data_IF_974468179543
#
_entry.id   IF_974468179543
#
_cell.length_a   1.000
_cell.length_b   1.000
_cell.length_c   1.000
_cell.angle_alpha   90.00
_cell.angle_beta   90.00
_cell.angle_gamma   90.00
#
_symmetry.space_group_name_H-M   'P 1'
#
loop_
_entity.id
_entity.type
_entity.pdbx_description
1 polymer ?
#
# COMPACT_ATOMS: atom_id res chain seq x y z
N UNK A 1 -6.14 -18.60 -9.41
CA UNK A 1 -6.93 -19.71 -8.64
C UNK A 1 -8.12 -18.63 -8.34
N UNK A 2 -8.99 -18.64 -9.54
CA UNK A 2 -9.90 -17.56 -9.49
C UNK A 2 -11.51 -18.24 -9.80
N UNK A 3 -11.74 -19.41 -9.79
CA UNK A 3 -12.77 -20.45 -9.94
C UNK A 3 -13.76 -20.79 -8.67
N UNK A 4 -13.49 -20.32 -7.50
CA UNK A 4 -14.42 -20.74 -6.32
C UNK A 4 -14.35 -19.34 -5.58
N UNK A 5 -15.21 -18.53 -5.76
CA UNK A 5 -15.76 -17.68 -5.01
C UNK A 5 -16.86 -17.46 -4.27
N UNK A 6 -17.42 -18.92 -4.74
CA UNK A 6 -18.79 -19.01 -4.09
C UNK A 6 -19.08 -19.92 -2.40
N UNK A 7 -17.56 -20.15 -2.12
CA UNK A 7 -17.31 -20.13 -0.26
C UNK A 7 -17.27 -19.50 0.09
N UNK A 8 -16.44 -18.06 -0.02
CA UNK A 8 -16.70 -16.89 0.41
C UNK A 8 -17.86 -16.25 0.32
N UNK A 9 -18.47 -16.64 1.74
CA UNK A 9 -19.63 -15.97 2.10
C UNK A 9 -19.42 -14.43 1.59
N UNK A 10 -20.33 -14.04 0.62
CA UNK A 10 -20.23 -12.14 0.25
C UNK A 10 -20.76 -11.87 1.27
N UNK A 11 -20.11 -11.19 2.29
CA UNK A 11 -20.38 -10.54 3.41
C UNK A 11 -20.68 -9.13 2.67
N UNK A 12 -20.34 -8.23 2.21
CA UNK A 12 -20.80 -7.14 1.58
C UNK A 12 -20.82 -6.87 0.14
N UNK A 13 -21.46 -6.43 -1.01
CA UNK A 13 -20.96 -6.10 -1.84
C UNK A 13 -21.51 -4.51 -2.42
N UNK A 14 -20.19 -3.74 -2.85
CA UNK A 14 -19.82 -2.42 -3.09
C UNK A 14 -19.90 -2.48 -4.44
N UNK A 15 -21.13 -1.63 -4.95
CA UNK A 15 -20.20 -1.18 -6.96
C UNK A 15 -20.01 0.71 -6.83
N UNK A 16 -19.66 0.75 -7.95
CA UNK A 16 -18.77 1.87 -7.85
C UNK A 16 -18.95 2.14 -9.42
N UNK A 17 -18.98 3.48 -9.52
CA UNK A 17 -18.92 4.11 -11.15
C UNK A 17 -17.79 4.23 -11.58
N UNK A 18 -16.93 3.65 -12.93
CA UNK A 18 -15.69 3.58 -13.44
C UNK A 18 -16.09 5.06 -14.07
N UNK A 19 -15.52 5.98 -13.21
CA UNK A 19 -15.49 7.51 -14.35
C UNK A 19 -14.26 7.77 -15.46
N UNK A 20 -12.82 7.23 -15.14
CA UNK A 20 -11.95 7.05 -15.74
C UNK A 20 -11.24 6.33 -15.97
N UNK A 21 -10.40 5.67 -17.04
CA UNK A 21 -8.97 4.88 -16.86
C UNK A 21 -8.21 5.68 -17.76
N UNK A 22 -6.72 5.75 -17.42
CA UNK A 22 -5.58 5.69 -17.83
C UNK A 22 -5.56 4.19 -19.00
N UNK A 23 -6.06 4.30 -20.21
CA UNK A 23 -5.70 3.74 -21.34
C UNK A 23 -4.56 2.73 -20.99
N UNK A 24 -4.73 1.40 -21.94
CA UNK A 24 -3.45 0.42 -21.47
C UNK A 24 -1.93 0.76 -21.96
N UNK A 25 -1.72 0.80 -21.06
CA UNK A 25 0.32 0.97 -21.43
C UNK A 25 0.80 -0.14 -21.09
N UNK A 26 1.53 -0.31 -21.99
CA UNK A 26 3.16 -1.54 -20.97
C UNK A 26 3.55 -0.73 -19.56
N UNK A 27 3.63 -1.90 -18.63
CA UNK A 27 4.30 -1.34 -17.73
C UNK A 27 5.72 -0.73 -17.66
N UNK A 28 6.07 0.48 -17.35
CA UNK A 28 7.49 1.43 -17.77
C UNK A 28 8.68 -0.07 -16.79
N UNK A 29 8.61 -1.28 -17.20
CA UNK A 29 9.38 -2.11 -16.21
C UNK A 29 10.66 -1.47 -15.87
N UNK A 30 11.90 -1.10 -16.87
CA UNK A 30 13.18 -0.12 -16.54
C UNK A 30 13.06 0.57 -15.53
N UNK A 31 12.38 2.11 -15.47
CA UNK A 31 11.53 2.57 -14.15
C UNK A 31 11.53 1.76 -13.06
N UNK A 32 10.69 0.66 -12.82
CA UNK A 32 9.90 0.55 -11.93
C UNK A 32 10.91 -0.65 -11.00
N UNK A 33 12.15 -0.95 -11.85
CA UNK A 33 12.94 -1.89 -11.54
C UNK A 33 13.96 -0.89 -10.72
N UNK A 34 14.49 0.24 -11.76
CA UNK A 34 15.67 1.27 -11.36
C UNK A 34 14.89 1.87 -9.93
N UNK A 35 13.86 2.16 -9.76
CA UNK A 35 13.26 2.54 -8.76
C UNK A 35 13.10 1.46 -7.86
N UNK A 36 12.67 0.20 -7.74
CA UNK A 36 13.19 -0.88 -6.79
C UNK A 36 14.48 -0.88 -5.92
N UNK A 37 15.18 -0.66 -6.64
CA UNK A 37 16.56 -1.17 -6.42
C UNK A 37 17.30 0.39 -5.08
N UNK A 38 16.78 1.48 -6.19
CA UNK A 38 17.14 2.79 -5.62
C UNK A 38 16.16 3.14 -4.20
N UNK A 39 15.09 2.68 -4.42
CA UNK A 39 14.18 2.52 -2.64
C UNK A 39 14.71 1.38 -2.00
N UNK A 40 15.09 0.56 -2.24
CA UNK A 40 15.83 -0.38 -1.28
C UNK A 40 17.16 -0.36 -0.97
N UNK A 41 17.85 0.63 -1.85
CA UNK A 41 19.22 0.94 -1.04
C UNK A 41 19.20 1.90 0.01
N UNK A 42 17.87 2.88 0.08
CA UNK A 42 18.09 4.17 0.80
C UNK A 42 16.95 3.91 1.98
N UNK A 43 15.46 3.59 1.74
CA UNK A 43 14.24 3.55 2.22
C UNK A 43 14.71 3.08 3.58
N UNK A 44 15.58 2.33 4.28
CA UNK A 44 15.89 2.48 6.26
C UNK A 44 16.20 3.78 6.41
N UNK A 45 16.83 4.57 5.86
CA UNK A 45 17.09 5.91 6.50
C UNK A 45 15.72 7.19 6.10
N UNK A 46 14.55 6.61 5.87
CA UNK A 46 13.58 6.80 5.54
C UNK A 46 12.32 6.37 6.65
N UNK A 47 12.73 5.66 7.19
CA UNK A 47 12.17 4.52 8.89
C UNK A 47 12.21 5.55 9.85
N UNK A 48 11.44 5.19 10.84
CA UNK A 48 11.19 6.19 12.22
C UNK A 48 11.13 5.30 13.25
N UNK A 49 12.30 5.65 14.33
CA UNK A 49 12.06 4.22 15.71
C UNK A 49 10.18 4.66 15.79
N UNK A 50 9.62 3.46 16.37
CA UNK A 50 8.33 2.87 16.67
C UNK A 50 8.20 2.12 17.68
N UNK A 51 7.51 2.31 18.85
CA UNK A 51 7.52 1.27 20.22
C UNK A 51 6.97 0.24 19.82
N UNK A 52 6.06 0.47 19.23
CA UNK A 52 5.04 -0.69 18.58
C UNK A 52 5.36 -0.92 17.25
N UNK A 53 5.17 -2.81 16.48
CA UNK A 53 5.10 -3.09 15.39
C UNK A 53 4.03 -2.52 14.78
N UNK A 54 3.79 -1.75 13.88
CA UNK A 54 2.55 -1.33 12.84
C UNK A 54 2.10 -2.36 11.54
N UNK A 55 3.27 -2.76 11.29
CA UNK A 55 3.37 -3.85 10.21
C UNK A 55 3.66 -5.26 10.85
N UNK A 56 2.43 -6.40 10.37
CA UNK A 56 3.07 -7.97 11.16
C UNK A 56 4.18 -8.10 10.28
N UNK A 57 4.90 -9.19 10.55
CA UNK A 57 6.16 -9.43 9.80
C UNK A 57 6.21 -10.08 8.39
N UNK A 58 4.61 -10.45 8.06
CA UNK A 58 4.28 -11.22 7.13
C UNK A 58 4.52 -9.96 5.90
N UNK A 59 3.21 -9.02 6.45
CA UNK A 59 2.81 -7.59 5.82
C UNK A 59 4.34 -7.00 5.22
N UNK A 60 4.90 -6.93 6.44
CA UNK A 60 6.58 -5.94 5.88
C UNK A 60 7.03 -6.90 4.61
N UNK A 61 7.10 -7.99 5.01
CA UNK A 61 7.86 -8.79 4.01
C UNK A 61 7.22 -8.86 2.58
N UNK A 62 5.76 -8.95 2.55
CA UNK A 62 5.31 -8.98 1.41
C UNK A 62 5.41 -7.67 0.39
N UNK A 63 5.09 -6.59 1.60
CA UNK A 63 6.08 -5.31 0.60
C UNK A 63 7.42 -4.58 -0.02
N UNK A 64 8.14 -5.82 0.53
CA UNK A 64 9.35 -6.00 0.33
C UNK A 64 10.01 -6.82 -0.65
N UNK A 65 8.70 -8.17 -1.37
CA UNK A 65 9.41 -8.57 -2.08
C UNK A 65 9.25 -8.66 -3.37
N UNK A 66 10.22 -8.70 -4.46
CA UNK A 66 10.16 -7.56 -5.75
C UNK A 66 8.88 -8.21 -6.53
N UNK A 67 8.47 -9.15 -6.42
CA UNK A 67 6.85 -9.82 -6.93
C UNK A 67 5.92 -9.26 -6.92
N UNK A 68 5.79 -8.46 -5.54
CA UNK A 68 5.03 -7.74 -4.93
C UNK A 68 4.32 -6.71 -5.75
N UNK A 69 2.80 -6.61 -6.16
CA UNK A 69 1.98 -5.36 -6.43
C UNK A 69 1.67 -4.53 -5.79
N UNK A 70 1.91 -3.34 -5.93
CA UNK A 70 1.82 -2.33 -4.75
C UNK A 70 0.91 -1.10 -5.76
N UNK A 71 -0.39 -0.74 -4.83
CA UNK A 71 -1.30 0.41 -5.49
C UNK A 71 -1.65 1.40 -4.61
N UNK A 72 -1.58 2.69 -4.73
CA UNK A 72 -1.44 3.73 -4.13
C UNK A 72 -2.86 4.03 -3.99
N UNK A 73 -3.84 4.04 -3.47
CA UNK A 73 -5.45 5.14 -4.07
C UNK A 73 -5.26 6.53 -2.73
N UNK A 74 -6.17 7.07 -3.47
CA UNK A 74 -6.37 8.75 -2.81
C UNK A 74 -7.63 9.08 -2.93
N UNK A 75 -8.04 9.89 -2.33
CA UNK A 75 -8.74 10.80 -2.90
C UNK A 75 -8.84 12.26 -3.39
N UNK A 76 -9.49 12.30 -4.80
CA UNK A 76 -8.70 13.90 -5.38
C UNK A 76 -9.51 14.84 -4.70
N UNK A 77 -9.04 16.37 -5.43
CA UNK A 77 -9.81 17.18 -4.91
C UNK A 77 -11.02 17.85 -5.43
N UNK A 78 -11.59 16.70 -6.23
CA UNK A 78 -12.51 16.75 -7.42
C UNK A 78 -13.51 15.43 -6.00
N UNK A 79 -13.53 14.87 -4.98
CA UNK A 79 -13.99 14.04 -4.35
C UNK A 79 -13.76 12.52 -4.94
N UNK A 80 -13.30 12.34 -6.74
CA UNK A 80 -12.83 11.34 -6.67
C UNK A 80 -11.97 10.48 -6.41
N UNK A 81 -12.00 8.80 -6.04
CA UNK A 81 -10.86 7.93 -5.84
C UNK A 81 -10.25 8.18 -7.28
N UNK A 82 -8.36 8.08 -6.74
CA UNK A 82 -7.97 7.86 -7.79
C UNK A 82 -7.10 6.65 -7.41
N UNK A 83 -5.99 5.65 -8.45
CA UNK A 83 -5.56 4.56 -8.13
C UNK A 83 -4.22 4.83 -8.95
N UNK A 84 -2.87 4.71 -8.45
CA UNK A 84 -1.87 5.00 -9.17
C UNK A 84 -0.79 3.69 -8.77
N UNK A 85 -0.33 2.77 -9.72
CA UNK A 85 0.66 1.46 -9.45
C UNK A 85 1.95 2.62 -8.46
N UNK A 86 2.44 1.37 -7.69
CA UNK A 86 4.07 2.16 -6.68
C UNK A 86 4.35 0.68 -6.70
N UNK A 87 4.56 0.15 -7.76
CA UNK A 87 5.25 -1.15 -7.78
C UNK A 87 6.41 -1.58 -6.33
N UNK A 88 7.40 -0.24 -7.35
CA UNK A 88 8.82 -0.29 -6.50
C UNK A 88 8.58 0.31 -4.81
N UNK A 89 7.35 0.28 -4.25
CA UNK A 89 6.66 0.38 -2.61
C UNK A 89 7.74 -0.77 -2.29
N UNK A 90 7.91 -0.06 -0.70
CA UNK A 90 9.05 -1.02 0.23
C UNK A 90 8.74 -0.44 1.43
N UNK A 91 8.63 -1.06 2.02
CA UNK A 91 8.49 -1.00 3.49
C UNK A 91 9.94 -0.81 4.33
N UNK A 92 9.75 0.40 4.57
CA UNK A 92 10.81 1.56 5.29
C UNK A 92 11.21 0.47 6.88
N UNK A 93 10.26 0.76 7.48
CA UNK A 93 10.28 -0.34 8.67
C UNK A 93 9.02 -0.45 8.48
N UNK A 94 8.42 -0.60 9.88
CA UNK A 94 7.26 -1.46 10.43
C UNK A 94 6.14 -0.52 10.19
N UNK A 95 6.46 0.46 10.17
CA UNK A 95 5.52 2.26 10.28
C UNK A 95 5.21 2.79 9.33
N UNK A 96 6.74 2.76 8.38
CA UNK A 96 6.50 3.83 7.13
C UNK A 96 6.74 2.80 5.95
N UNK A 97 5.77 3.23 4.79
CA UNK A 97 6.36 2.75 3.67
C UNK A 97 6.84 3.84 2.61
N UNK A 98 8.08 3.32 1.99
CA UNK A 98 8.65 4.25 0.52
C UNK A 98 9.00 3.61 -0.47
N UNK A 99 8.80 4.44 -1.28
CA UNK A 99 8.83 4.54 -2.92
C UNK A 99 9.71 5.64 -3.31
N UNK A 100 10.48 5.24 -4.24
CA UNK A 100 11.14 6.53 -5.61
C UNK A 100 10.20 6.84 -6.52
N UNK A 101 10.12 7.87 -6.84
CA UNK A 101 9.00 8.21 -7.71
C UNK A 101 9.15 8.38 -9.15
N UNK A 102 10.41 7.35 -9.54
CA UNK A 102 10.34 7.15 -11.23
C UNK A 102 9.92 6.72 -12.15
N UNK A 103 8.81 5.45 -11.33
CA UNK A 103 7.86 5.15 -12.18
C UNK A 103 6.82 5.67 -11.76
N UNK A 104 5.97 6.14 -12.52
CA UNK A 104 4.90 6.73 -12.43
C UNK A 104 4.54 8.37 -12.22
N UNK A 105 5.76 8.61 -12.15
CA UNK A 105 6.12 10.04 -11.71
C UNK A 105 5.13 10.95 -11.83
N UNK A 106 4.63 11.44 -12.59
CA UNK A 106 3.95 12.58 -13.42
C UNK A 106 2.32 12.50 -12.51
N UNK A 107 1.95 10.83 -12.67
CA UNK A 107 0.56 11.01 -11.05
C UNK A 107 1.30 11.05 -9.83
N UNK A 108 2.30 10.09 -9.38
CA UNK A 108 2.93 10.25 -8.03
C UNK A 108 3.54 12.17 -7.31
N UNK A 109 3.45 12.88 -8.46
CA UNK A 109 4.06 14.41 -8.03
C UNK A 109 2.25 14.86 -7.92
N UNK A 110 1.48 14.65 -8.16
CA UNK A 110 0.17 15.07 -8.14
C UNK A 110 -0.45 14.71 -6.58
N UNK A 111 1.08 13.80 -5.54
CA UNK A 111 -0.26 13.77 -4.55
C UNK A 111 0.70 15.03 -3.60
N UNK A 112 -0.22 15.27 -2.65
CA UNK A 112 0.01 16.04 -1.64
C UNK A 112 0.60 15.55 -0.15
N UNK A 113 1.66 16.14 0.24
CA UNK A 113 1.94 16.25 1.58
C UNK A 113 1.08 16.16 3.10
N UNK A 114 0.57 15.14 3.56
CA UNK A 114 -0.64 15.39 4.80
C UNK A 114 -2.07 14.93 3.71
N UNK A 115 -1.91 14.11 2.63
CA UNK A 115 -3.25 13.69 2.18
C UNK A 115 -3.36 12.15 2.98
N UNK A 116 -4.40 11.76 3.38
CA UNK A 116 -5.09 10.67 3.50
C UNK A 116 -4.41 9.56 2.46
N UNK A 117 -3.62 8.25 2.08
CA UNK A 117 -3.56 7.31 1.07
C UNK A 117 -4.01 6.04 2.17
N UNK A 118 -4.08 5.02 1.09
CA UNK A 118 -4.39 3.38 0.85
C UNK A 118 -3.09 3.44 -0.06
N UNK A 119 -2.84 2.03 0.46
CA UNK A 119 -1.59 0.74 -0.06
C UNK A 119 -2.32 -0.13 -0.06
N UNK A 120 -2.61 -1.09 -0.93
CA UNK A 120 -2.86 -2.29 -1.22
C UNK A 120 -1.61 -3.16 -1.61
N UNK A 121 -0.60 -4.24 -1.03
CA UNK A 121 0.04 -4.81 -1.48
C UNK A 121 -0.57 -6.55 -1.67
N UNK A 122 -0.46 -6.72 -3.07
CA UNK A 122 -0.37 -7.93 -3.35
C UNK A 122 0.23 -8.68 -3.89
N UNK A 123 0.59 -10.12 -3.50
CA UNK A 123 1.59 -10.78 -4.58
C UNK A 123 0.56 -12.01 -5.42
N UNK A 124 1.52 -12.59 -6.74
CA UNK A 124 1.08 -13.88 -7.77
C UNK A 124 0.21 -14.72 -6.84
N UNK A 125 0.83 -15.29 -5.54
CA UNK A 125 0.39 -16.04 -4.79
C UNK A 125 -1.02 -15.83 -3.95
N UNK A 126 -1.95 -14.67 -3.93
CA UNK A 126 -2.76 -14.38 -3.82
C UNK A 126 -2.49 -13.99 -2.49
N UNK A 127 -1.53 -13.46 -2.23
CA UNK A 127 -1.02 -13.17 -0.83
C UNK A 127 -1.83 -11.57 -0.85
N UNK A 128 -2.43 -10.61 0.42
CA UNK A 128 -2.39 -9.45 -0.01
C UNK A 128 -2.50 -8.30 1.26
N UNK A 129 -2.41 -7.19 1.76
CA UNK A 129 -2.48 -6.76 2.86
C UNK A 129 -2.87 -5.63 2.30
N UNK A 130 -3.87 -4.63 3.20
CA UNK A 130 -4.14 -3.11 2.66
C UNK A 130 -3.41 -2.40 3.96
N UNK A 131 -3.04 -0.71 3.86
CA UNK A 131 -2.73 -0.20 4.97
C UNK A 131 -3.90 1.19 4.40
N UNK A 132 -4.00 2.15 5.36
CA UNK A 132 -4.27 3.32 5.55
C UNK A 132 -3.16 3.91 6.08
N UNK A 133 -3.03 5.19 5.49
CA UNK A 133 -1.97 6.51 6.18
C UNK A 133 -2.12 7.73 5.64
N UNK A 134 -1.08 8.63 6.37
CA UNK A 134 -0.52 9.77 5.45
C UNK A 134 0.37 9.67 4.61
N UNK A 135 0.91 10.28 3.55
CA UNK A 135 1.23 10.80 2.93
C UNK A 135 2.69 11.68 3.35
N UNK A 136 3.60 11.96 3.64
CA UNK A 136 4.55 12.71 4.30
C UNK A 136 4.84 13.68 3.26
N UNK A 137 4.94 13.44 1.87
CA UNK A 137 5.38 13.93 0.57
C UNK A 137 7.12 13.38 0.38
N UNK A 138 7.65 13.71 -0.39
CA UNK A 138 8.85 13.78 -0.96
C UNK A 138 10.02 14.27 -0.73
N UNK A 139 11.00 13.71 -0.19
CA UNK A 139 12.17 14.01 0.79
C UNK A 139 13.69 13.23 -0.07
N UNK A 140 14.49 14.03 0.29
CA UNK A 140 16.15 13.63 0.24
C UNK A 140 16.47 12.52 1.23
N UNK A 141 16.59 11.53 0.87
CA UNK A 141 17.16 10.60 2.17
C UNK A 141 18.63 9.59 1.26
N UNK A 142 20.06 10.20 1.93
CA UNK A 142 21.01 9.95 1.25
C UNK A 142 21.50 10.50 -0.37
N UNK A 143 20.42 11.21 -0.54
CA UNK A 143 21.17 11.43 -2.22
C UNK A 143 19.80 11.15 -2.94
N UNK A 144 19.23 10.34 -2.79
CA UNK A 144 17.86 9.49 -3.09
C UNK A 144 16.55 10.33 -2.95
N UNK A 145 15.54 10.72 -3.99
CA UNK A 145 14.29 10.90 -3.70
C UNK A 145 13.59 10.12 -3.35
N UNK A 146 12.76 9.98 -2.13
CA UNK A 146 11.38 9.04 -1.70
C UNK A 146 10.27 9.99 -1.48
N UNK A 147 9.22 9.19 -1.77
CA UNK A 147 7.91 9.08 -1.48
C UNK A 147 7.55 8.17 0.04
N UNK A 148 7.23 9.03 1.42
CA UNK A 148 6.99 8.09 2.55
C UNK A 148 5.10 8.35 2.41
N UNK A 149 4.98 7.00 3.05
CA UNK A 149 3.72 6.85 3.83
C UNK A 149 4.23 6.63 5.09
N UNK A 150 3.28 7.54 5.99
CA UNK A 150 3.40 6.89 7.73
C UNK A 150 1.78 6.25 7.71
N UNK A 151 2.38 4.96 8.38
CA UNK A 151 1.39 3.94 8.42
C UNK A 151 0.37 4.17 9.99
N UNK A 152 -0.91 4.39 9.40
CA UNK A 152 -2.06 4.39 10.86
C UNK A 152 -2.53 3.40 11.34
N UNK A 153 -2.84 2.43 10.26
CA UNK A 153 -3.85 1.43 10.10
C UNK A 153 -3.13 0.18 9.50
N UNK A 154 -3.45 -0.85 9.36
CA UNK A 154 -3.25 -2.02 8.74
C UNK A 154 -4.89 -2.69 8.76
N UNK A 155 -5.15 -3.04 7.64
CA UNK A 155 -6.43 -3.87 6.97
C UNK A 155 -5.55 -5.55 6.37
N UNK A 156 -6.32 -6.22 7.08
CA UNK A 156 -6.31 -7.73 6.37
C UNK A 156 -7.26 -7.91 5.28
N UNK A 157 -6.81 -7.64 3.99
CA UNK A 157 -7.62 -7.95 2.84
C UNK A 157 -8.28 -9.48 2.43
N UNK A 158 -7.56 -10.00 3.05
CA UNK A 158 -7.96 -11.90 2.83
C UNK A 158 -8.96 -12.56 3.53
N UNK A 159 -10.19 -13.19 3.02
CA UNK A 159 -10.77 -14.32 3.71
C UNK A 159 -9.97 -15.01 4.60
N UNK A 160 -10.22 -15.66 5.35
CA UNK A 160 -11.74 -15.08 6.02
C UNK A 160 -12.22 -14.30 7.16
N UNK A 161 -10.78 -13.90 7.62
CA UNK A 161 -10.51 -13.10 8.42
C UNK A 161 -10.51 -11.41 7.86
N UNK A 162 -11.13 -11.23 7.59
CA UNK A 162 -11.17 -9.51 7.01
C UNK A 162 -11.24 -8.53 7.96
N UNK A 163 -10.32 -7.97 8.42
CA UNK A 163 -10.56 -6.50 8.90
C UNK A 163 -9.20 -5.96 9.64
N UNK A 164 -9.48 -5.38 10.35
CA UNK A 164 -8.41 -3.95 10.92
C UNK A 164 -7.33 -5.10 11.93
N UNK A 165 -6.08 -5.11 11.78
CA UNK A 165 -5.31 -5.84 12.41
C UNK A 165 -4.33 -4.80 13.52
N UNK A 166 -4.19 -3.92 12.50
CA UNK A 166 -3.48 -2.33 13.39
C UNK A 166 -4.41 -1.51 13.29
N UNK A 167 -4.37 -0.36 15.01
CA UNK A 167 -4.08 -0.85 16.51
C UNK A 167 -4.80 -2.26 16.77
N UNK A 168 -4.30 -2.60 17.22
CA UNK A 168 -4.44 -4.18 17.60
C UNK A 168 -5.33 -4.04 18.60
N UNK A 169 -6.77 -4.62 18.77
CA UNK A 169 -7.76 -4.17 19.73
C UNK A 169 -8.00 -5.90 20.28
N UNK A 170 -8.07 -5.91 21.72
CA UNK A 170 -8.58 -6.92 22.40
C UNK A 170 -9.10 -7.75 22.09
N UNK A 171 -9.05 -9.08 21.93
CA UNK A 171 -10.17 -10.07 21.93
C UNK A 171 -11.08 -10.06 23.01
N UNK A 172 -12.59 -9.95 23.09
CA UNK A 172 -13.25 -9.64 24.24
C UNK A 172 -14.15 -11.09 23.79
N UNK A 173 -15.15 -11.80 24.79
CA UNK A 173 -15.62 -13.13 24.77
C UNK A 173 -16.69 -12.20 24.37
N UNK A 174 -17.56 -13.52 23.46
CA UNK A 174 -18.56 -12.90 22.83
C UNK A 174 -19.73 -13.30 23.86
N UNK A 175 -20.34 -12.33 25.03
CA UNK A 175 -21.36 -12.84 25.94
C UNK A 175 -22.86 -12.46 25.71
N UNK A 176 -23.17 -12.01 24.66
CA UNK A 176 -24.68 -12.39 24.57
C UNK A 176 -24.87 -12.25 22.74
N UNK A 177 -25.61 -13.41 22.52
CA UNK A 177 -26.32 -14.20 21.36
C UNK A 177 -27.92 -13.75 21.19
#
# INVERSE_FOLDING_TARGET
>A
MFRYNSYFGINTVHYLDLLEITGGKPLPMTAVVGSAILTKAVKKRAGRPEDKRVLTHFAERLFNRLDSLSFLSRVEDNGVPSITPIVQCQAADSGRLAFHPGAFGDELKKLKAGSTVSVLCLSMEMESVMVRGVFEGFDRYAGVTLGVVSIERVYNSMPSNNGWIYPVTPLEPVVHF
#
